data_IF_726735904667
#
_entry.id   IF_726735904667
#
_cell.length_a   1.000
_cell.length_b   1.000
_cell.length_c   1.000
_cell.angle_alpha   90.00
_cell.angle_beta   90.00
_cell.angle_gamma   90.00
#
_symmetry.space_group_name_H-M   'P 1'
#
loop_
_entity.id
_entity.type
_entity.pdbx_description
1 polymer ?
#
# COMPACT_ATOMS: atom_id res chain seq x y z
N UNK A 1 -19.63 18.86 23.31
CA UNK A 1 -18.89 19.94 24.33
C UNK A 1 -19.25 19.77 25.40
N UNK A 2 -18.09 19.40 26.48
CA UNK A 2 -18.95 18.96 27.90
C UNK A 2 -19.17 20.59 28.53
N UNK A 3 -19.69 20.36 29.60
CA UNK A 3 -20.15 21.71 30.41
C UNK A 3 -18.43 21.50 31.69
N UNK A 4 -18.43 22.91 31.76
CA UNK A 4 -17.12 22.96 32.90
C UNK A 4 -17.06 22.36 33.81
N UNK A 5 -18.49 21.75 34.10
CA UNK A 5 -18.68 21.28 35.90
C UNK A 5 -17.82 19.78 35.16
N UNK A 6 -18.50 18.98 34.15
CA UNK A 6 -18.24 17.91 34.08
C UNK A 6 -16.85 17.36 33.63
N UNK A 7 -15.91 18.59 32.86
CA UNK A 7 -14.91 18.63 32.72
C UNK A 7 -14.02 18.28 34.14
N UNK A 8 -14.44 18.82 34.58
CA UNK A 8 -13.79 18.91 36.29
C UNK A 8 -13.68 17.52 37.01
N UNK A 9 -14.93 17.06 37.10
CA UNK A 9 -15.30 15.65 37.36
C UNK A 9 -14.83 14.62 36.25
N UNK A 10 -14.68 14.61 35.25
CA UNK A 10 -13.95 13.92 34.25
C UNK A 10 -12.03 13.68 34.72
N UNK A 11 -11.64 14.91 34.69
CA UNK A 11 -10.33 14.90 34.78
C UNK A 11 -9.77 14.65 36.59
N UNK A 12 -10.77 15.21 37.67
CA UNK A 12 -10.53 14.38 39.11
C UNK A 12 -10.71 12.73 39.40
N UNK A 13 -11.87 12.12 38.07
CA UNK A 13 -11.91 10.72 38.15
C UNK A 13 -10.46 9.80 37.16
N UNK A 14 -9.96 10.49 36.42
CA UNK A 14 -8.53 9.99 35.53
C UNK A 14 -7.55 10.14 36.49
N UNK A 15 -7.48 11.54 36.98
CA UNK A 15 -6.44 11.29 38.68
C UNK A 15 -6.46 10.29 39.36
N UNK A 16 -7.83 10.53 40.29
CA UNK A 16 -8.01 9.11 41.35
C UNK A 16 -7.65 7.53 40.24
N UNK A 17 -7.39 7.41 39.46
CA UNK A 17 -7.79 6.40 38.79
C UNK A 17 -5.92 6.43 38.68
N UNK A 18 -5.06 7.30 38.24
CA UNK A 18 -3.70 7.24 37.38
C UNK A 18 -3.17 6.89 39.16
N UNK A 19 -3.58 7.37 40.15
CA UNK A 19 -2.87 7.51 41.72
C UNK A 19 -3.14 6.24 41.93
N UNK A 20 -4.38 5.25 42.01
CA UNK A 20 -4.68 4.06 42.48
C UNK A 20 -3.60 3.02 41.68
N UNK A 21 -3.16 3.43 40.43
CA UNK A 21 -2.67 2.58 39.21
C UNK A 21 -3.80 1.74 38.50
N UNK A 22 -5.23 1.98 38.75
CA UNK A 22 -6.09 1.12 38.21
C UNK A 22 -6.27 1.42 36.01
N UNK A 23 -5.36 0.47 36.05
CA UNK A 23 -4.94 0.56 34.10
C UNK A 23 -6.67 0.57 33.75
N UNK A 24 -7.02 -0.68 34.19
CA UNK A 24 -8.45 -1.51 33.57
C UNK A 24 -9.31 -0.25 33.79
N UNK A 25 -9.62 0.49 34.64
CA UNK A 25 -10.79 1.30 34.94
C UNK A 25 -10.33 2.25 34.43
N UNK A 26 -9.28 2.63 34.15
CA UNK A 26 -8.66 4.11 33.20
C UNK A 26 -8.87 3.94 31.89
N UNK A 27 -8.63 3.19 31.04
CA UNK A 27 -8.66 2.24 29.95
C UNK A 27 -10.57 2.21 29.47
N UNK A 28 -11.43 2.08 30.21
CA UNK A 28 -12.58 1.79 30.52
C UNK A 28 -13.46 3.05 30.71
N UNK A 29 -12.74 3.88 31.51
CA UNK A 29 -13.02 5.33 31.89
C UNK A 29 -12.76 6.50 30.33
N UNK A 30 -11.27 6.74 29.87
CA UNK A 30 -11.42 7.01 28.45
C UNK A 30 -12.04 6.73 27.64
N UNK A 31 -11.87 5.39 27.45
CA UNK A 31 -13.33 5.15 26.50
C UNK A 31 -14.56 5.82 25.96
N UNK A 32 -15.31 5.67 27.22
CA UNK A 32 -16.31 6.61 27.33
C UNK A 32 -16.69 8.18 27.03
N UNK A 33 -15.20 8.75 27.74
CA UNK A 33 -15.11 10.04 27.54
C UNK A 33 -14.83 10.35 26.48
N UNK A 34 -14.02 9.27 25.22
CA UNK A 34 -13.50 9.62 24.26
C UNK A 34 -14.80 9.64 23.07
N UNK A 35 -15.89 8.95 23.45
CA UNK A 35 -17.54 9.64 23.02
C UNK A 35 -18.51 10.73 23.19
N UNK A 36 -17.97 10.77 24.80
CA UNK A 36 -18.47 11.88 25.40
C UNK A 36 -17.79 13.19 24.23
N UNK A 37 -16.56 13.11 24.10
CA UNK A 37 -16.13 14.02 23.40
C UNK A 37 -15.51 14.32 22.22
N UNK A 38 -16.61 13.51 20.88
CA UNK A 38 -16.07 12.86 19.79
C UNK A 38 -14.40 13.01 19.66
N UNK A 39 -13.82 12.34 20.26
CA UNK A 39 -12.47 12.01 20.40
C UNK A 39 -11.50 13.38 20.22
N UNK A 40 -12.07 15.06 20.48
CA UNK A 40 -10.92 15.92 20.82
C UNK A 40 -10.51 15.68 22.29
N UNK A 41 -9.00 15.21 22.50
CA UNK A 41 -8.99 15.47 23.59
C UNK A 41 -8.48 16.91 23.62
N UNK A 42 -8.11 17.85 23.11
CA UNK A 42 -8.17 19.57 23.60
C UNK A 42 -9.25 19.97 24.39
N UNK A 43 -10.20 19.13 24.44
CA UNK A 43 -11.15 19.71 24.52
C UNK A 43 -11.15 20.40 26.32
N UNK A 44 -10.22 20.11 27.34
CA UNK A 44 -10.09 20.75 28.52
C UNK A 44 -8.25 21.34 28.61
N UNK A 45 -7.86 21.90 27.23
CA UNK A 45 -6.67 22.33 26.88
C UNK A 45 -5.67 21.46 27.43
N UNK A 46 -5.91 20.42 27.19
CA UNK A 46 -4.74 19.40 27.49
C UNK A 46 -4.37 18.97 28.50
N UNK A 47 -5.12 19.50 30.01
CA UNK A 47 -5.14 18.86 31.07
C UNK A 47 -5.05 17.46 31.70
N UNK A 48 -5.42 16.99 31.08
CA UNK A 48 -5.74 15.19 31.16
C UNK A 48 -4.28 14.65 30.79
N UNK A 49 -4.40 14.99 29.51
CA UNK A 49 -3.63 14.75 28.63
C UNK A 49 -1.73 14.70 29.41
N UNK A 50 -1.42 15.86 29.95
CA UNK A 50 -0.41 16.04 31.04
C UNK A 50 -0.95 14.77 32.68
N UNK A 51 -1.78 14.46 32.45
CA UNK A 51 -2.21 13.87 33.41
C UNK A 51 -1.89 12.33 33.53
N UNK A 52 -1.85 11.75 31.77
CA UNK A 52 -1.55 10.76 31.03
C UNK A 52 0.16 10.51 31.18
N UNK A 53 0.60 11.56 30.65
CA UNK A 53 2.05 11.70 30.59
C UNK A 53 2.59 11.76 31.82
N UNK A 54 2.39 12.08 32.49
CA UNK A 54 3.09 11.94 33.63
C UNK A 54 3.48 10.87 34.67
N UNK A 55 2.39 10.10 34.33
CA UNK A 55 2.35 8.14 34.77
C UNK A 55 3.88 7.66 34.62
N UNK A 56 3.63 6.50 35.55
CA UNK A 56 5.34 5.57 35.34
C UNK A 56 4.72 4.85 34.14
N UNK A 57 5.94 5.37 33.35
CA UNK A 57 6.50 4.55 32.49
C UNK A 57 5.71 2.90 31.87
N UNK A 58 6.07 2.62 32.35
CA UNK A 58 5.46 0.81 33.04
C UNK A 58 3.92 1.01 32.21
N UNK A 59 3.49 1.73 33.57
CA UNK A 59 2.14 2.01 33.45
C UNK A 59 1.18 2.53 32.61
N UNK A 60 2.11 3.41 31.43
CA UNK A 60 1.62 3.91 30.38
C UNK A 60 1.97 2.83 29.47
N UNK A 61 2.80 2.36 29.53
CA UNK A 61 2.64 0.84 28.24
C UNK A 61 1.78 0.04 28.21
N UNK A 62 1.52 -0.53 29.82
CA UNK A 62 -0.09 -1.09 29.87
C UNK A 62 -1.31 -0.51 29.42
N UNK A 63 -1.22 0.81 29.69
CA UNK A 63 -2.33 1.56 29.09
C UNK A 63 -2.43 1.48 27.69
N UNK A 64 -1.50 1.54 27.52
CA UNK A 64 -1.34 1.76 25.82
C UNK A 64 -1.80 0.33 24.81
N UNK A 65 -1.13 -0.57 25.32
CA UNK A 65 -1.72 -2.57 25.11
C UNK A 65 -2.82 -2.53 25.13
N UNK A 66 -3.54 -1.87 26.46
CA UNK A 66 -5.15 -2.14 26.44
C UNK A 66 -6.10 -1.90 26.09
N UNK A 67 -6.06 -0.27 25.45
CA UNK A 67 -6.54 0.20 24.56
C UNK A 67 -6.37 0.20 23.12
N UNK A 68 -4.80 -0.69 22.74
CA UNK A 68 -4.76 -1.10 21.09
C UNK A 68 -5.64 -2.27 21.01
N UNK A 69 -5.75 -3.41 22.15
CA UNK A 69 -6.41 -4.55 22.18
C UNK A 69 -7.60 -4.02 21.84
N UNK A 70 -8.34 -3.49 22.79
CA UNK A 70 -10.23 -2.99 22.48
C UNK A 70 -10.62 -2.35 21.37
N UNK A 71 -9.41 -1.60 21.03
CA UNK A 71 -9.83 -0.81 19.76
C UNK A 71 -9.78 -1.95 18.39
N UNK A 72 -9.22 -3.07 18.58
CA UNK A 72 -10.03 -4.17 17.81
C UNK A 72 -11.01 -4.94 17.68
N UNK A 73 -11.85 -4.41 19.36
CA UNK A 73 -12.72 -5.83 19.52
C UNK A 73 -13.80 -4.61 19.17
N UNK A 74 -13.53 -3.46 18.93
CA UNK A 74 -14.52 -2.23 18.65
C UNK A 74 -14.94 -1.58 17.09
N UNK A 75 -13.72 -2.01 16.42
CA UNK A 75 -13.45 -1.41 15.32
C UNK A 75 -14.75 -1.50 14.45
N UNK A 76 -15.58 -2.55 14.25
CA UNK A 76 -16.67 -3.26 13.65
C UNK A 76 -17.61 -3.03 14.38
N UNK A 77 -17.67 -1.69 15.18
CA UNK A 77 -19.07 -1.71 15.73
C UNK A 77 -19.10 0.19 15.64
N UNK A 78 -18.03 1.04 15.94
CA UNK A 78 -18.26 2.35 15.51
C UNK A 78 -16.72 2.69 15.20
N UNK A 79 -16.80 2.99 14.61
CA UNK A 79 -15.54 3.23 13.68
C UNK A 79 -15.27 5.11 13.66
N UNK A 80 -15.93 5.84 14.40
CA UNK A 80 -15.92 7.43 14.34
C UNK A 80 -15.05 7.40 16.41
N UNK A 81 -15.49 6.64 16.77
CA UNK A 81 -15.05 6.33 18.09
C UNK A 81 -13.49 6.35 18.24
N UNK A 82 -12.94 4.94 17.32
CA UNK A 82 -11.81 4.30 17.17
C UNK A 82 -10.78 5.44 16.86
N UNK A 83 -11.06 6.58 16.27
CA UNK A 83 -10.49 7.39 16.14
C UNK A 83 -9.77 8.38 16.96
N UNK A 84 -10.86 8.77 17.69
CA UNK A 84 -10.62 9.84 18.64
C UNK A 84 -9.12 8.51 19.55
N UNK A 85 -9.74 7.55 19.85
CA UNK A 85 -8.87 6.38 20.53
C UNK A 85 -7.49 6.56 20.43
N UNK A 86 -7.45 6.45 18.48
CA UNK A 86 -5.95 6.36 18.43
C UNK A 86 -5.29 7.76 18.16
N UNK A 87 -5.70 8.90 18.09
CA UNK A 87 -5.11 10.12 18.73
C UNK A 87 -4.91 9.77 19.84
N UNK A 88 -5.82 9.53 21.08
CA UNK A 88 -5.54 9.33 21.95
C UNK A 88 -4.28 8.43 22.90
N UNK A 89 -4.05 7.29 21.94
CA UNK A 89 -2.62 6.52 21.96
C UNK A 89 -1.38 7.31 21.73
N UNK A 90 -1.30 8.52 20.78
CA UNK A 90 -0.61 8.52 20.03
C UNK A 90 0.28 9.74 21.25
N UNK A 91 -0.88 10.68 21.42
CA UNK A 91 -0.53 11.55 22.90
C UNK A 91 -0.12 10.85 24.14
N UNK A 92 -0.80 9.75 24.64
CA UNK A 92 0.32 9.10 25.76
C UNK A 92 1.05 8.08 25.43
N UNK A 93 1.87 8.00 23.91
CA UNK A 93 2.64 7.36 23.60
C UNK A 93 3.81 8.46 23.48
N UNK A 94 3.61 9.49 23.27
CA UNK A 94 4.71 10.85 23.27
C UNK A 94 5.55 10.88 24.70
N UNK A 95 6.78 11.04 23.92
CA UNK A 95 8.34 10.74 25.08
C UNK A 95 8.44 9.69 25.64
N UNK A 96 8.03 8.70 25.82
CA UNK A 96 8.16 7.18 26.19
C UNK A 96 9.50 7.05 25.48
N UNK A 97 10.50 6.42 26.09
CA UNK A 97 11.63 5.99 25.70
C UNK A 97 11.32 4.67 24.55
N UNK A 98 12.13 4.29 23.58
CA UNK A 98 12.17 3.25 22.68
C UNK A 98 12.10 2.03 23.35
N UNK A 99 13.06 1.98 24.54
CA UNK A 99 13.17 0.42 25.12
C UNK A 99 11.56 -0.03 25.99
N UNK A 100 10.82 1.21 26.25
CA UNK A 100 9.97 1.27 27.13
C UNK A 100 8.63 0.82 26.21
N UNK A 101 8.59 1.30 24.52
CA UNK A 101 7.89 0.99 23.79
C UNK A 101 7.62 -0.01 23.12
N UNK A 102 9.15 -1.02 23.02
CA UNK A 102 9.34 -2.05 22.09
C UNK A 102 7.94 -3.42 22.93
N UNK A 103 7.96 -2.96 23.66
CA UNK A 103 6.73 -4.41 24.36
C UNK A 103 5.46 -4.16 23.73
N UNK A 104 4.95 -3.01 23.86
CA UNK A 104 3.39 -2.38 22.86
C UNK A 104 3.84 -2.16 21.39
N UNK A 105 4.96 -2.00 20.84
CA UNK A 105 5.21 -1.60 19.33
C UNK A 105 5.25 -3.14 18.35
N UNK A 106 6.23 -3.46 19.16
CA UNK A 106 6.85 -4.74 17.81
C UNK A 106 5.90 -5.84 17.90
N UNK A 107 5.20 -6.36 18.40
CA UNK A 107 3.87 -7.13 18.52
C UNK A 107 3.00 -6.80 17.45
N UNK A 108 2.72 -5.36 17.39
CA UNK A 108 1.75 -4.62 16.23
C UNK A 108 3.01 -4.55 15.18
N UNK A 109 3.86 -4.29 15.05
CA UNK A 109 4.55 -3.88 13.86
C UNK A 109 4.75 -5.36 13.02
N UNK A 110 5.10 -6.19 13.85
CA UNK A 110 5.16 -7.45 13.21
C UNK A 110 3.80 -8.22 12.95
N UNK A 111 2.93 -7.65 13.30
CA UNK A 111 1.02 -8.12 12.73
C UNK A 111 0.91 -7.65 11.48
N UNK A 112 1.07 -6.05 11.87
CA UNK A 112 1.04 -5.15 10.41
C UNK A 112 1.87 -5.87 9.20
N UNK A 113 3.29 -5.82 9.46
CA UNK A 113 4.03 -6.80 8.63
C UNK A 113 3.66 -7.63 8.05
N UNK A 114 2.88 -8.69 8.66
CA UNK A 114 3.09 -9.94 8.11
C UNK A 114 1.35 -9.66 7.31
N UNK A 115 0.26 -8.70 7.02
CA UNK A 115 -0.58 -8.51 6.92
C UNK A 115 -0.58 -8.64 5.33
N UNK A 116 -1.62 -8.95 4.15
CA UNK A 116 -1.86 -8.46 3.25
C UNK A 116 -2.20 -6.67 3.23
N UNK A 117 -3.80 -6.07 3.86
CA UNK A 117 -4.46 -5.13 4.06
C UNK A 117 -5.03 -5.43 5.85
N UNK A 118 -5.17 -4.42 6.52
CA UNK A 118 -5.47 -4.23 7.99
C UNK A 118 -6.99 -3.83 7.63
N UNK A 119 -8.47 -3.90 7.69
CA UNK A 119 -9.33 -3.13 8.58
C UNK A 119 -9.13 -1.67 8.99
N UNK A 120 -8.35 -2.30 10.08
CA UNK A 120 -8.45 -1.20 11.25
C UNK A 120 -7.29 0.19 10.81
N UNK A 121 -7.78 0.94 9.43
CA UNK A 121 -6.39 2.08 8.86
C UNK A 121 -6.22 3.06 10.61
N UNK A 122 -7.09 2.96 11.03
CA UNK A 122 -6.84 4.21 12.18
C UNK A 122 -5.66 3.46 13.28
N UNK A 123 -5.41 1.91 13.16
CA UNK A 123 -4.46 1.29 14.14
C UNK A 123 -2.95 1.61 13.68
N UNK A 124 -2.97 1.66 12.42
CA UNK A 124 -1.95 1.69 11.62
C UNK A 124 -1.42 3.34 11.31
N UNK A 125 -2.38 4.23 11.32
CA UNK A 125 -2.31 5.49 11.54
C UNK A 125 -1.35 6.66 12.86
N UNK A 126 -1.97 5.44 13.85
CA UNK A 126 -1.33 5.81 14.92
C UNK A 126 0.19 4.97 15.42
N UNK A 127 0.17 3.84 14.54
CA UNK A 127 1.07 3.45 15.11
C UNK A 127 2.35 3.72 13.86
N UNK A 128 2.29 4.18 12.82
CA UNK A 128 3.34 4.79 12.03
C UNK A 128 3.62 6.60 12.60
N UNK A 129 2.61 7.37 12.97
CA UNK A 129 2.27 8.23 13.59
C UNK A 129 3.37 8.37 15.04
N UNK A 130 3.54 7.17 15.17
CA UNK A 130 4.09 6.83 16.95
C UNK A 130 5.71 7.15 16.32
N UNK A 131 6.40 6.38 15.86
CA UNK A 131 7.73 6.29 14.88
C UNK A 131 7.85 7.46 14.93
N UNK A 132 7.19 8.22 14.16
CA UNK A 132 7.26 9.86 13.40
C UNK A 132 8.06 10.23 14.07
N UNK A 133 7.03 10.36 15.56
CA UNK A 133 7.27 11.08 16.58
C UNK A 133 8.55 10.46 17.32
N UNK A 134 8.85 9.46 17.62
CA UNK A 134 9.76 8.90 17.96
C UNK A 134 11.35 9.82 17.23
N UNK A 135 10.76 10.24 15.75
CA UNK A 135 12.22 9.68 14.86
C UNK A 135 12.72 8.87 13.88
N UNK A 136 12.13 7.85 14.26
CA UNK A 136 12.02 6.14 13.58
C UNK A 136 10.99 6.24 11.96
N UNK A 137 12.15 5.69 11.58
CA UNK A 137 11.41 5.28 10.15
C UNK A 137 10.57 4.07 10.55
N UNK A 138 9.46 3.74 9.41
CA UNK A 138 8.70 2.70 9.32
C UNK A 138 9.08 1.36 8.84
N UNK A 139 9.35 0.52 9.43
CA UNK A 139 9.66 -0.97 8.18
C UNK A 139 9.12 -1.03 7.22
N UNK A 140 10.02 -1.11 5.95
CA UNK A 140 8.99 -1.26 4.88
C UNK A 140 7.91 -2.21 4.34
N UNK A 141 8.17 -3.27 5.09
CA UNK A 141 6.90 -4.18 5.08
C UNK A 141 5.85 -3.46 5.78
N UNK A 142 5.63 -3.06 6.66
CA UNK A 142 4.39 -1.85 7.73
C UNK A 142 4.09 -1.17 6.38
N UNK A 143 5.29 0.04 5.68
CA UNK A 143 4.72 0.72 4.76
C UNK A 143 3.93 0.19 3.17
N UNK A 144 4.22 -1.00 3.39
CA UNK A 144 3.12 -1.69 2.06
C UNK A 144 2.19 -2.00 2.78
N UNK A 145 1.71 -2.40 3.99
CA UNK A 145 0.64 -3.23 4.53
C UNK A 145 -0.71 -1.12 5.07
N UNK A 146 0.13 -0.45 5.44
CA UNK A 146 -0.23 1.33 5.04
C UNK A 146 -0.41 1.55 3.35
N UNK A 147 0.42 1.02 2.50
CA UNK A 147 0.29 1.63 1.36
C UNK A 147 -1.42 0.70 0.28
N UNK A 148 -1.09 -0.26 1.09
CA UNK A 148 -2.14 -1.66 0.52
C UNK A 148 -3.59 -1.55 0.90
N UNK A 149 -3.88 -0.81 2.23
CA UNK A 149 -4.69 -0.68 3.45
C UNK A 149 -5.10 0.52 2.60
N UNK A 150 -4.41 1.70 2.43
CA UNK A 150 -5.14 3.31 1.88
C UNK A 150 -5.70 2.72 0.75
N UNK A 151 -5.91 1.72 -0.19
CA UNK A 151 -5.91 1.33 -1.63
C UNK A 151 -7.66 0.90 -1.81
N UNK A 152 -8.27 0.85 0.01
CA UNK A 152 -9.51 0.39 -0.03
C UNK A 152 -10.53 1.12 0.16
N UNK A 153 -11.74 0.51 -0.09
CA UNK A 153 -12.41 1.57 -0.06
C UNK A 153 -13.18 2.70 1.18
N UNK A 154 -13.37 1.51 2.21
CA UNK A 154 -13.62 1.87 3.85
C UNK A 154 -12.14 2.43 4.49
N UNK A 155 -11.52 2.49 4.12
CA UNK A 155 -9.93 3.51 4.65
C UNK A 155 -10.31 4.39 5.03
N UNK A 156 -10.10 5.07 6.32
CA UNK A 156 -10.44 6.99 7.21
C UNK A 156 -9.46 7.91 5.91
N UNK A 157 -10.14 8.87 5.68
CA UNK A 157 -9.18 10.01 5.07
C UNK A 157 -7.42 10.37 5.39
N UNK A 158 -7.41 9.74 6.59
CA UNK A 158 -6.00 10.10 7.24
C UNK A 158 -5.31 9.05 6.74
N UNK A 159 -5.56 7.61 6.58
CA UNK A 159 -4.26 6.75 6.39
C UNK A 159 -3.92 6.86 4.81
N UNK A 160 -4.89 7.53 4.31
CA UNK A 160 -4.79 7.59 2.52
C UNK A 160 -4.18 8.99 2.55
N UNK A 161 -3.98 10.17 3.54
CA UNK A 161 -3.32 11.08 3.61
C UNK A 161 -1.94 10.95 4.21
N UNK A 162 -1.62 10.09 5.15
CA UNK A 162 -0.51 9.57 5.57
C UNK A 162 0.21 8.78 4.34
N UNK A 163 -0.34 7.73 3.34
CA UNK A 163 -0.11 7.15 3.05
C UNK A 163 1.12 7.79 1.78
N UNK A 164 -0.01 8.99 1.53
CA UNK A 164 0.57 9.74 0.49
C UNK A 164 2.24 10.54 0.54
N UNK A 165 2.29 10.49 2.21
CA UNK A 165 3.76 11.14 2.26
C UNK A 165 4.42 10.41 2.45
N UNK A 166 4.39 8.51 2.54
CA UNK A 166 5.56 7.90 2.27
C UNK A 166 5.92 7.89 1.25
N UNK A 167 7.25 8.40 0.69
CA UNK A 167 7.94 8.02 -0.37
C UNK A 167 8.61 6.99 -1.04
N UNK A 168 9.41 6.33 0.40
CA UNK A 168 10.55 5.46 -0.11
C UNK A 168 9.81 4.23 0.63
N UNK A 169 10.42 3.00 0.53
CA UNK A 169 10.96 2.38 -0.64
C UNK A 169 10.01 3.11 -1.87
N UNK A 170 10.20 3.10 -2.86
CA UNK A 170 9.36 3.52 -4.09
C UNK A 170 8.10 2.89 -4.65
N UNK A 171 8.26 1.03 -4.42
CA UNK A 171 7.71 -0.19 -4.04
C UNK A 171 7.73 -0.55 -3.24
N UNK A 172 7.04 -1.34 -2.66
CA UNK A 172 6.36 -1.98 -1.86
C UNK A 172 7.27 -3.24 -1.89
N UNK A 173 8.20 -4.29 -0.99
CA UNK A 173 8.73 -4.98 -0.87
C UNK A 173 8.06 -6.50 -0.73
N UNK A 174 8.75 -7.79 -1.08
CA UNK A 174 8.04 -9.08 -1.10
C UNK A 174 7.43 -9.40 -2.17
N UNK A 175 8.15 -8.57 -3.51
CA UNK A 175 7.69 -9.15 -4.96
C UNK A 175 8.48 -9.21 -5.61
N UNK A 176 9.19 -10.44 -5.93
CA UNK A 176 10.70 -10.46 -6.31
C UNK A 176 10.84 -9.53 -7.42
N UNK A 177 10.03 -8.82 -8.76
CA UNK A 177 10.03 -7.75 -9.28
C UNK A 177 10.29 -6.44 -8.55
N UNK A 178 9.65 -6.35 -7.65
CA UNK A 178 9.69 -5.25 -7.04
C UNK A 178 10.95 -5.08 -6.31
N UNK A 179 11.57 -5.83 -5.82
CA UNK A 179 12.57 -6.03 -5.05
C UNK A 179 13.70 -5.89 -6.09
N UNK A 180 13.74 -6.40 -7.14
CA UNK A 180 14.94 -6.34 -7.89
C UNK A 180 14.78 -4.68 -8.79
N UNK A 181 13.43 -3.59 -8.61
CA UNK A 181 13.79 -2.85 -9.02
C UNK A 181 14.31 -1.50 -7.67
N UNK A 182 14.06 -2.28 -6.50
CA UNK A 182 14.24 -1.32 -5.17
C UNK A 182 15.75 -1.67 -5.29
N UNK A 183 16.20 -2.96 -5.45
CA UNK A 183 17.96 -2.77 -5.62
C UNK A 183 18.61 -2.25 -7.00
N UNK A 184 17.39 -2.25 -8.04
CA UNK A 184 18.28 -1.57 -9.06
C UNK A 184 18.72 -0.15 -8.65
N UNK A 185 17.86 0.53 -8.37
CA UNK A 185 17.32 2.16 -7.15
C UNK A 185 18.64 2.28 -6.38
N UNK A 186 19.11 1.30 -6.02
CA UNK A 186 20.17 1.46 -4.76
C UNK A 186 21.82 1.42 -5.77
N UNK A 187 21.41 3.17 -5.53
CA UNK A 187 22.66 4.07 -6.32
C UNK A 187 22.85 4.28 -7.40
N UNK A 188 21.25 4.25 -7.88
CA UNK A 188 21.64 4.76 -9.78
C UNK A 188 20.93 6.23 -9.85
N UNK A 189 21.44 6.59 -10.71
CA UNK A 189 21.12 7.98 -11.49
C UNK A 189 19.60 8.00 -11.19
N UNK A 190 19.39 10.15 -10.66
CA UNK A 190 18.12 10.15 -10.31
C UNK A 190 16.90 9.89 -11.46
N UNK A 191 17.37 9.70 -13.07
CA UNK A 191 16.62 10.24 -13.97
C UNK A 191 15.58 8.53 -13.71
N UNK A 192 16.03 6.82 -12.90
CA UNK A 192 15.86 5.70 -12.96
C UNK A 192 14.70 6.45 -11.76
N UNK A 193 14.94 6.96 -10.72
CA UNK A 193 14.06 7.33 -9.91
C UNK A 193 12.68 7.73 -10.05
N UNK A 194 12.99 9.01 -10.98
CA UNK A 194 11.88 9.65 -11.44
C UNK A 194 10.96 8.73 -13.04
N UNK A 195 11.91 8.11 -13.25
CA UNK A 195 11.85 6.69 -14.24
C UNK A 195 10.30 5.68 -13.56
N UNK A 196 10.80 5.30 -12.73
CA UNK A 196 9.71 4.11 -11.48
C UNK A 196 8.40 4.93 -10.84
N UNK A 197 9.37 6.06 -10.81
CA UNK A 197 7.99 7.32 -9.95
C UNK A 197 6.76 7.56 -11.11
N UNK A 198 7.30 8.06 -12.02
CA UNK A 198 6.49 7.86 -12.96
C UNK A 198 5.52 6.24 -13.46
N UNK A 199 5.83 5.72 -13.72
CA UNK A 199 5.36 4.37 -13.90
C UNK A 199 3.97 4.07 -12.92
N UNK A 200 4.74 4.62 -11.26
CA UNK A 200 3.29 4.58 -10.38
C UNK A 200 2.57 5.09 -10.77
N UNK A 201 2.16 6.47 -11.66
CA UNK A 201 1.50 7.96 -12.16
C UNK A 201 0.49 7.10 -12.69
N UNK A 202 0.64 5.93 -13.54
CA UNK A 202 -0.11 5.17 -14.40
C UNK A 202 -1.73 4.80 -13.90
N UNK A 203 -2.44 5.80 -14.58
CA UNK A 203 -3.95 5.70 -14.05
C UNK A 203 -4.52 4.27 -15.24
N UNK A 204 -4.18 3.74 -15.18
CA UNK A 204 -5.67 1.91 -15.77
C UNK A 204 -4.52 1.68 -16.72
N UNK A 205 -5.25 0.41 -17.47
CA UNK A 205 -4.70 0.30 -18.74
C UNK A 205 -4.07 1.15 -20.59
N UNK A 206 -4.29 2.38 -20.39
CA UNK A 206 -4.24 3.66 -21.02
C UNK A 206 -4.09 4.74 -20.62
N UNK A 207 -2.96 5.55 -20.75
CA UNK A 207 -2.05 6.41 -19.82
C UNK A 207 -2.64 7.62 -21.08
N UNK A 208 -2.61 8.86 -20.66
CA UNK A 208 -2.81 9.84 -21.36
C UNK A 208 -1.86 10.19 -22.24
N UNK A 209 -1.73 11.05 -23.55
CA UNK A 209 -1.03 11.77 -24.09
C UNK A 209 -0.16 12.30 -23.59
N UNK A 210 -0.44 12.93 -22.27
CA UNK A 210 0.21 14.02 -21.02
C UNK A 210 1.32 13.31 -20.66
N UNK A 211 1.30 11.73 -20.06
CA UNK A 211 1.63 10.77 -19.52
C UNK A 211 2.81 10.49 -19.91
N UNK A 212 2.38 10.16 -21.67
CA UNK A 212 3.21 9.42 -22.68
C UNK A 212 4.62 10.14 -22.93
N UNK A 213 4.44 11.52 -23.04
CA UNK A 213 4.88 13.04 -23.37
C UNK A 213 5.71 12.83 -22.60
N UNK A 214 5.55 12.50 -21.31
CA UNK A 214 6.44 12.66 -19.89
C UNK A 214 7.65 11.68 -19.78
N UNK A 215 6.95 10.62 -20.30
CA UNK A 215 7.89 9.49 -20.15
C UNK A 215 8.62 9.11 -20.93
N UNK A 216 8.40 9.78 -22.37
CA UNK A 216 9.18 9.95 -23.02
C UNK A 216 10.30 10.73 -22.92
N UNK A 217 10.66 11.64 -22.28
CA UNK A 217 11.52 12.23 -21.60
C UNK A 217 12.64 11.37 -21.03
N UNK A 218 11.73 10.60 -20.23
CA UNK A 218 12.29 10.30 -18.96
C UNK A 218 13.38 9.22 -19.08
N UNK A 219 12.33 8.85 -20.34
CA UNK A 219 13.43 7.69 -21.40
C UNK A 219 14.46 8.19 -21.94
N UNK A 220 14.36 9.39 -22.60
CA UNK A 220 15.40 9.96 -23.23
C UNK A 220 16.73 9.90 -22.12
N UNK A 221 16.30 10.70 -20.76
CA UNK A 221 17.08 10.88 -19.82
C UNK A 221 17.84 9.82 -19.34
N UNK A 222 17.14 8.44 -19.59
CA UNK A 222 18.05 7.18 -18.56
C UNK A 222 19.03 6.36 -20.40
N UNK A 223 17.92 6.46 -21.46
CA UNK A 223 18.62 5.98 -22.47
C UNK A 223 17.30 5.09 -22.67
N UNK A 224 16.83 5.41 -23.83
CA UNK A 224 15.92 3.88 -24.26
C UNK A 224 16.24 2.58 -23.87
N UNK A 225 17.29 2.34 -24.44
CA UNK A 225 17.83 0.44 -24.77
C UNK A 225 18.29 0.09 -23.19
N UNK A 226 18.59 1.28 -22.40
CA UNK A 226 19.04 0.95 -21.20
C UNK A 226 17.85 0.38 -20.13
N UNK A 227 16.70 1.83 -20.58
CA UNK A 227 15.93 1.63 -19.96
C UNK A 227 14.42 0.43 -20.00
N UNK A 228 14.67 -0.19 -21.22
CA UNK A 228 13.88 -1.10 -22.20
C UNK A 228 14.33 -2.34 -21.43
N UNK A 229 15.76 -3.12 -21.41
CA UNK A 229 16.06 -3.80 -20.58
C UNK A 229 16.09 -4.14 -19.25
N UNK A 230 16.14 -3.19 -18.10
CA UNK A 230 16.01 -3.23 -17.10
C UNK A 230 14.59 -3.19 -16.53
N UNK A 231 13.34 -2.64 -17.76
CA UNK A 231 11.99 -2.74 -17.42
C UNK A 231 11.56 -4.39 -17.70
N UNK A 232 12.12 -5.03 -19.24
CA UNK A 232 11.50 -6.32 -19.79
C UNK A 232 12.39 -7.31 -18.62
N UNK A 233 13.39 -6.90 -17.86
CA UNK A 233 13.22 -7.97 -16.88
C UNK A 233 12.63 -7.93 -15.70
N UNK A 234 12.92 -6.58 -15.08
CA UNK A 234 11.58 -6.52 -13.85
C UNK A 234 10.23 -7.20 -14.17
N UNK A 235 9.68 -7.00 -15.44
CA UNK A 235 8.30 -7.37 -15.78
C UNK A 235 8.39 -8.97 -15.68
N UNK A 236 8.98 -9.63 -16.83
CA UNK A 236 9.34 -11.09 -16.36
C UNK A 236 9.01 -11.69 -15.12
N UNK A 237 9.55 -11.42 -14.09
CA UNK A 237 9.72 -11.84 -12.54
C UNK A 237 7.92 -11.43 -12.17
N UNK A 238 7.19 -10.86 -13.07
CA UNK A 238 6.06 -10.12 -12.31
C UNK A 238 4.94 -11.99 -11.69
N UNK A 239 5.74 -13.02 -12.64
CA UNK A 239 4.69 -14.23 -11.84
C UNK A 239 5.23 -14.99 -11.40
N UNK A 240 6.19 -14.67 -10.45
CA UNK A 240 7.23 -15.54 -9.55
C UNK A 240 6.22 -14.88 -7.81
N UNK A 241 6.46 -15.93 -7.40
CA UNK A 241 5.77 -16.00 -5.71
C UNK A 241 6.81 -14.83 -4.91
N UNK A 242 5.54 -14.46 -4.14
CA UNK A 242 6.09 -13.30 -2.89
C UNK A 242 7.71 -13.95 -2.04
N UNK A 243 8.39 -13.64 -2.01
CA UNK A 243 9.63 -13.26 -1.24
C UNK A 243 9.31 -13.20 0.74
N UNK A 244 8.19 -12.67 0.80
CA UNK A 244 8.17 -12.18 2.08
C UNK A 244 6.52 -12.73 2.07
N UNK A 245 6.25 -13.78 2.96
CA UNK A 245 5.28 -14.68 3.13
C UNK A 245 4.27 -13.24 4.39
N UNK A 246 3.03 -13.23 3.61
CA UNK A 246 1.98 -12.66 4.27
C UNK A 246 0.78 -13.03 4.38
N UNK A 247 -0.35 -12.67 5.50
CA UNK A 247 -1.85 -13.30 5.38
C UNK A 247 -2.39 -12.73 4.42
N UNK A 248 -2.99 -13.86 3.37
CA UNK A 248 -4.01 -13.40 2.33
C UNK A 248 -5.25 -12.33 2.87
N UNK A 249 -5.20 -11.02 1.96
CA UNK A 249 -6.69 -10.07 2.03
C UNK A 249 -8.20 -10.53 2.28
N UNK A 250 -8.18 -12.10 1.54
CA UNK A 250 -9.34 -12.78 1.45
C UNK A 250 -9.12 -13.92 2.29
N UNK A 251 -8.21 -13.95 3.09
CA UNK A 251 -8.21 -15.37 4.05
C UNK A 251 -7.79 -16.95 3.33
N UNK A 252 -7.49 -17.01 2.24
CA UNK A 252 -7.57 -18.00 0.90
C UNK A 252 -6.03 -18.50 1.59
N UNK A 253 -5.06 -18.64 1.82
CA UNK A 253 -3.58 -18.95 2.24
C UNK A 253 -2.97 -19.05 0.70
N UNK A 254 -3.43 -17.97 -0.18
CA UNK A 254 -2.54 -17.84 -1.65
C UNK A 254 -2.06 -16.79 -1.50
N UNK A 255 -1.51 -15.75 -0.67
CA UNK A 255 -0.80 -14.59 -0.74
C UNK A 255 0.23 -14.45 -1.31
N UNK A 256 1.19 -15.40 -1.54
CA UNK A 256 2.12 -15.74 -2.07
C UNK A 256 2.04 -15.50 -3.61
N UNK A 257 0.99 -15.67 -4.11
CA UNK A 257 0.19 -15.35 -5.65
C UNK A 257 -0.80 -14.14 -5.91
N UNK A 258 -0.66 -13.96 -4.85
CA UNK A 258 -1.37 -12.06 -4.97
C UNK A 258 -0.50 -11.55 -5.18
N UNK A 259 -1.22 -10.40 -6.45
CA UNK A 259 -0.40 -9.37 -6.54
C UNK A 259 -0.47 -7.79 -5.62
N UNK A 260 0.98 -7.54 -5.36
CA UNK A 260 0.26 -6.24 -4.82
C UNK A 260 -0.38 -5.04 -5.38
N UNK A 261 -1.45 -4.59 -4.90
CA UNK A 261 -2.37 -3.59 -5.38
C UNK A 261 -1.42 -2.55 -5.53
N UNK A 262 -0.68 -1.53 -4.72
CA UNK A 262 0.29 -0.36 -4.80
C UNK A 262 0.78 -0.81 -5.94
N UNK A 263 1.71 -1.52 -5.85
CA UNK A 263 2.88 -2.15 -6.85
C UNK A 263 2.21 -2.54 -8.37
N UNK A 264 1.08 -2.88 -8.47
CA UNK A 264 0.43 -3.55 -10.37
C UNK A 264 0.09 -1.76 -10.73
N UNK A 265 0.31 -1.40 -10.28
CA UNK A 265 0.22 0.56 -11.08
C UNK A 265 1.63 0.57 -11.32
N UNK A 266 2.24 0.21 -10.92
CA UNK A 266 3.69 0.32 -11.41
C UNK A 266 4.36 -0.42 -12.81
N UNK A 267 3.67 -2.00 -12.58
CA UNK A 267 3.78 -2.93 -13.51
C UNK A 267 2.53 -2.42 -15.01
N UNK A 268 1.75 -1.70 -14.79
CA UNK A 268 1.24 -0.73 -15.76
C UNK A 268 1.51 0.53 -16.32
N UNK A 269 2.63 1.07 -15.61
CA UNK A 269 3.47 2.00 -16.14
C UNK A 269 5.03 1.47 -16.59
N UNK A 270 5.55 0.34 -16.10
CA UNK A 270 6.06 0.00 -17.11
C UNK A 270 5.71 -0.86 -19.00
N UNK A 271 4.81 -1.58 -18.61
CA UNK A 271 4.13 -2.22 -19.69
C UNK A 271 4.11 -0.61 -20.80
N UNK A 272 3.35 0.38 -20.41
CA UNK A 272 2.90 1.33 -21.20
C UNK A 272 4.27 2.30 -21.42
N UNK A 273 5.36 2.21 -20.65
CA UNK A 273 6.71 2.84 -20.72
C UNK A 273 7.53 2.51 -21.83
N UNK A 274 7.58 0.65 -21.80
CA UNK A 274 8.10 -0.59 -22.90
C UNK A 274 7.55 -0.15 -24.24
N UNK A 275 6.34 0.08 -24.33
CA UNK A 275 5.51 0.33 -25.73
C UNK A 275 5.88 2.18 -26.09
N UNK A 276 6.75 2.66 -25.45
CA UNK A 276 7.53 4.41 -25.97
C UNK A 276 8.54 3.72 -26.41
N UNK A 277 8.96 2.85 -26.27
CA UNK A 277 11.29 2.29 -26.50
C UNK A 277 10.70 2.26 -27.89
N UNK A 278 11.64 1.83 -28.80
CA UNK A 278 12.33 1.20 -29.73
C UNK A 278 11.50 -0.24 -29.86
N UNK A 279 10.61 -0.81 -30.84
CA UNK A 279 10.72 -2.10 -31.16
C UNK A 279 11.45 -2.83 -30.95
N UNK A 280 11.39 -4.18 -30.05
CA UNK A 280 12.01 -5.06 -29.56
C UNK A 280 11.66 -6.30 -29.52
N UNK A 281 12.19 -7.82 -29.81
CA UNK A 281 11.47 -8.83 -29.17
C UNK A 281 11.02 -8.79 -27.56
N UNK A 282 12.56 -8.46 -27.31
CA UNK A 282 12.66 -8.73 -25.55
C UNK A 282 11.73 -7.86 -25.02
N UNK A 283 10.89 -6.29 -25.59
CA UNK A 283 9.56 -6.16 -24.99
C UNK A 283 8.36 -6.73 -25.22
N UNK A 284 8.71 -7.69 -26.64
CA UNK A 284 7.32 -7.82 -27.20
C UNK A 284 6.95 -9.41 -25.96
N UNK A 285 8.30 -10.28 -25.96
CA UNK A 285 8.17 -11.70 -24.67
C UNK A 285 7.90 -10.93 -23.55
N UNK A 286 8.75 -10.37 -22.77
CA UNK A 286 8.08 -9.68 -21.57
C UNK A 286 6.47 -9.22 -21.09
N UNK A 287 6.48 -8.29 -22.52
CA UNK A 287 4.68 -8.01 -22.24
C UNK A 287 3.65 -9.10 -22.61
N UNK A 288 4.59 -10.26 -23.09
CA UNK A 288 3.39 -11.56 -22.88
C UNK A 288 3.42 -12.52 -21.59
N UNK A 289 4.18 -12.33 -21.10
CA UNK A 289 5.05 -13.30 -19.67
C UNK A 289 3.66 -12.63 -18.62
N UNK A 290 3.63 -11.45 -18.96
CA UNK A 290 3.02 -10.06 -18.08
C UNK A 290 1.52 -10.44 -18.33
N UNK A 291 1.16 -10.66 -19.12
CA UNK A 291 -0.21 -11.04 -19.60
C UNK A 291 -0.50 -12.18 -18.76
N UNK A 292 0.08 -13.13 -19.00
CA UNK A 292 -0.25 -14.65 -18.40
C UNK A 292 -0.06 -14.57 -16.68
N UNK A 293 1.18 -13.94 -16.32
CA UNK A 293 1.13 -13.61 -14.82
C UNK A 293 0.14 -12.86 -14.22
N UNK A 294 -0.41 -11.58 -14.85
CA UNK A 294 -1.83 -11.20 -14.29
C UNK A 294 -3.06 -12.00 -15.06
N UNK A 295 -2.87 -13.06 -15.60
CA UNK A 295 -4.20 -13.80 -15.73
C UNK A 295 -3.72 -15.30 -15.24
N UNK A 296 -2.81 -15.22 -14.24
CA UNK A 296 -3.28 -16.56 -13.20
C UNK A 296 -4.65 -17.06 -12.47
N UNK A 297 -4.90 -17.64 -12.37
CA UNK A 297 -6.42 -18.23 -11.56
C UNK A 297 -6.09 -18.41 -9.89
N UNK A 298 -6.65 -17.45 -9.28
CA UNK A 298 -6.58 -17.85 -7.97
C UNK A 298 -8.24 -18.04 -7.53
N UNK A 299 -7.70 -19.16 -6.71
CA UNK A 299 -9.12 -19.90 -5.93
C UNK A 299 -9.80 -19.13 -4.90
N UNK A 300 -11.18 -18.76 -5.26
CA UNK A 300 -11.80 -17.79 -3.96
C UNK A 300 -11.72 -16.32 -4.14
N UNK A 301 -10.69 -15.80 -5.24
CA UNK A 301 -10.54 -14.43 -5.50
C UNK A 301 -10.92 -14.38 -6.39
N UNK A 302 -10.19 -14.81 -7.95
CA UNK A 302 -10.65 -14.72 -9.26
C UNK A 302 -9.36 -14.60 -10.22
N UNK A 303 -9.87 -13.85 -10.77
CA UNK A 303 -7.79 -13.84 -12.52
C UNK A 303 -7.18 -12.53 -11.37
N UNK A 304 -6.08 -12.66 -11.13
CA UNK A 304 -4.58 -12.09 -10.47
C UNK A 304 -4.83 -10.74 -10.53
N UNK A 305 -4.88 -10.24 -12.01
CA UNK A 305 -4.99 -8.69 -12.24
C UNK A 305 -5.18 -8.24 -13.57
N UNK A 306 -6.40 -8.24 -13.55
CA UNK A 306 -7.08 -8.33 -15.48
C UNK A 306 -6.61 -6.49 -15.87
N UNK A 307 -6.51 -5.94 -15.10
CA UNK A 307 -6.25 -4.45 -15.34
C UNK A 307 -4.38 -4.41 -15.74
N UNK A 308 -3.58 -4.81 -15.27
CA UNK A 308 -2.47 -5.14 -15.20
C UNK A 308 -2.31 -6.28 -16.84
N UNK A 309 -3.07 -7.03 -17.09
CA UNK A 309 -2.91 -7.77 -18.20
C UNK A 309 -3.57 -7.04 -19.83
N UNK A 310 -4.20 -6.18 -19.25
CA UNK A 310 -5.19 -5.09 -20.04
C UNK A 310 -4.07 -4.25 -20.64
N UNK A 311 -3.37 -3.92 -19.56
CA UNK A 311 -2.11 -2.85 -19.87
C UNK A 311 -1.01 -3.64 -20.87
N UNK A 312 -0.74 -4.53 -20.45
CA UNK A 312 0.36 -5.39 -21.24
C UNK A 312 -0.34 -5.39 -23.18
N UNK A 313 -1.50 -5.90 -22.78
CA UNK A 313 -1.91 -6.34 -24.39
C UNK A 313 -1.82 -4.91 -24.98
N UNK A 314 -2.45 -3.62 -24.55
CA UNK A 314 -2.23 -2.22 -24.86
C UNK A 314 -0.69 -2.02 -25.34
N UNK A 315 0.07 -2.14 -24.00
CA UNK A 315 1.44 -2.09 -24.90
C UNK A 315 2.22 -2.43 -26.39
N UNK A 316 1.51 -4.16 -25.91
CA UNK A 316 1.86 -4.92 -27.01
C UNK A 316 1.25 -4.65 -28.74
N UNK A 317 -0.27 -4.23 -28.15
CA UNK A 317 -0.72 -3.17 -29.36
C UNK A 317 0.01 -2.13 -29.83
N UNK A 318 0.69 -1.00 -29.46
CA UNK A 318 1.20 -0.17 -29.57
C UNK A 318 2.72 -0.01 -29.92
N UNK A 319 3.50 -1.44 -29.73
CA UNK A 319 4.87 -1.69 -30.38
C UNK A 319 4.82 -2.39 -31.64
N UNK A 320 3.37 -2.56 -32.16
CA UNK A 320 3.21 -2.78 -33.48
C UNK A 320 3.84 -3.46 -34.52
N UNK A 321 5.09 -3.84 -33.93
CA UNK A 321 5.96 -4.71 -34.78
C UNK A 321 5.60 -5.93 -34.82
N UNK A 322 6.63 -6.91 -36.02
CA UNK A 322 6.33 -8.57 -35.80
C UNK A 322 6.16 -9.35 -34.76
N UNK A 323 6.93 -8.88 -33.92
CA UNK A 323 7.37 -9.65 -32.89
C UNK A 323 6.07 -9.34 -31.56
N UNK A 324 5.39 -8.10 -31.57
CA UNK A 324 4.72 -7.93 -30.46
C UNK A 324 3.11 -8.86 -31.32
N UNK A 325 2.98 -8.65 -32.40
CA UNK A 325 1.93 -9.27 -33.06
C UNK A 325 1.80 -11.20 -33.16
N UNK A 326 3.32 -11.63 -33.32
CA UNK A 326 3.21 -13.01 -32.96
C UNK A 326 3.35 -13.17 -31.51
N UNK A 327 3.21 -12.15 -30.81
CA UNK A 327 3.23 -12.44 -28.87
C UNK A 327 1.33 -12.92 -28.76
N UNK A 328 1.04 -11.91 -29.39
CA UNK A 328 -0.66 -11.70 -29.47
C UNK A 328 -1.37 -12.64 -30.17
N UNK A 329 -0.80 -13.62 -31.29
CA UNK A 329 -1.07 -14.44 -32.01
C UNK A 329 -1.01 -15.53 -30.96
N UNK A 330 -0.03 -15.72 -30.02
CA UNK A 330 -0.01 -17.10 -29.14
C UNK A 330 -0.25 -16.57 -27.86
N UNK A 331 -0.92 -15.14 -27.39
CA UNK A 331 -1.80 -15.34 -26.32
C UNK A 331 -3.11 -15.42 -26.71
N UNK A 332 -3.56 -15.28 -27.88
CA UNK A 332 -4.96 -15.71 -28.40
C UNK A 332 -5.23 -17.22 -28.33
N UNK A 333 -4.14 -17.92 -28.05
CA UNK A 333 -4.29 -19.54 -27.93
C UNK A 333 -4.16 -19.42 -27.10
N UNK A 334 -3.28 -18.98 -25.38
CA UNK A 334 -3.43 -19.52 -24.52
C UNK A 334 -4.51 -18.86 -23.26
N UNK A 335 -4.67 -17.64 -23.91
CA UNK A 335 -5.55 -16.70 -22.75
C UNK A 335 -7.12 -16.96 -22.54
N UNK A 336 -7.51 -17.47 -21.26
CA UNK A 336 -8.85 -17.80 -21.13
C UNK A 336 -9.85 -16.59 -20.43
N UNK A 337 -9.32 -15.85 -19.91
CA UNK A 337 -10.28 -14.61 -19.64
C UNK A 337 -10.51 -13.79 -20.72
N UNK A 338 -12.06 -13.91 -20.56
CA UNK A 338 -12.95 -13.65 -22.08
C UNK A 338 -12.69 -12.57 -22.52
N UNK A 339 -12.75 -11.12 -21.65
CA UNK A 339 -12.21 -9.69 -22.11
C UNK A 339 -10.72 -9.06 -22.22
N UNK A 340 -9.93 -9.93 -21.91
CA UNK A 340 -8.65 -10.01 -22.12
C UNK A 340 -8.11 -10.09 -23.69
N UNK A 341 -8.76 -11.80 -24.03
CA UNK A 341 -8.93 -12.29 -25.42
C UNK A 341 -10.32 -11.69 -25.97
N UNK A 342 -10.92 -11.13 -25.98
CA UNK A 342 -11.32 -10.06 -27.14
C UNK A 342 -10.73 -8.80 -27.44
N UNK A 343 -9.76 -8.47 -26.22
CA UNK A 343 -8.57 -7.20 -26.78
C UNK A 343 -7.68 -7.71 -28.08
N UNK A 344 -6.91 -8.66 -27.21
CA UNK A 344 -6.31 -9.44 -27.99
C UNK A 344 -6.54 -9.57 -29.99
N UNK A 345 -7.87 -10.27 -29.66
CA UNK A 345 -8.51 -10.62 -31.32
C UNK A 345 -9.00 -9.17 -31.59
N UNK A 346 -8.91 -8.04 -31.11
CA UNK A 346 -9.50 -6.98 -31.73
C UNK A 346 -8.20 -6.16 -32.22
N UNK A 347 -6.96 -6.30 -31.64
CA UNK A 347 -5.70 -6.33 -31.83
C UNK A 347 -5.17 -6.97 -33.37
N UNK A 348 -5.56 -7.98 -33.49
CA UNK A 348 -5.45 -9.11 -34.45
C UNK A 348 -5.87 -8.64 -35.71
N UNK A 349 -7.28 -8.58 -35.83
CA UNK A 349 -8.04 -8.03 -36.46
C UNK A 349 -7.99 -6.72 -36.91
N UNK A 350 -7.51 -5.48 -36.15
CA UNK A 350 -6.82 -4.21 -37.13
C UNK A 350 -5.84 -4.63 -37.79
N UNK A 351 -4.76 -5.36 -37.33
CA UNK A 351 -3.76 -5.26 -38.18
C UNK A 351 -3.61 -6.01 -39.26
N UNK A 352 -4.55 -7.47 -39.53
CA UNK A 352 -5.17 -7.77 -40.61
C UNK A 352 -5.84 -6.87 -41.85
N UNK A 353 -6.64 -5.71 -41.35
CA UNK A 353 -7.39 -5.07 -41.96
C UNK A 353 -6.33 -4.01 -42.65
N UNK A 354 -5.17 -3.81 -42.14
CA UNK A 354 -4.19 -2.73 -42.38
C UNK A 354 -2.92 -3.16 -43.26
N UNK A 355 -2.75 -4.32 -43.22
CA UNK A 355 -1.78 -5.24 -44.00
C UNK A 355 -3.01 -5.44 -45.42
N UNK A 356 -2.71 -4.79 -46.65
CA UNK A 356 -3.14 -5.15 -47.64
C UNK A 356 -2.85 -6.83 -48.18
N UNK A 357 -3.99 -7.58 -48.45
CA UNK A 357 -3.32 -8.89 -49.15
C UNK A 357 -2.47 -8.76 -50.26
N UNK A 358 -1.61 -9.55 -50.12
CA UNK A 358 -0.58 -9.72 -51.23
C UNK A 358 -1.04 -9.88 -52.93
#
# INVERSE_FOLDING_TARGET
MLRENEEAAWAARVQQLVDAGDVTDLDRSLYRLSADIDGDWTFDGGRLIGLLRVMPAPTRVLLLRRMTEGLEETAVHDPGRCRGLASLIVLVAHGLPVDQLAAWREPLMAMAAGEMTLWEGWRLTCLVEVEQAAGRDVPDPVVATVRRTALTSETPGELRALAATIVEPVLNPGEPWAEQVITHLTGAEPAWHALVAHALTAAGSRPTGKWQRLGRGLLADVGPDRAREAMASWVARAGEPRTVPVNSQYGTGIAELELDPFNARALQGFAALLALTPAHPRSAAALGELVEAALIRLPGIGWRSPKTASAAVQALTQLGDEDAYAELGRLAGTVKYRPTLKLILAALARRTAHRPLP
#
